data_IF_554606831786
#
_entry.id   IF_554606831786
#
_cell.length_a   1.000
_cell.length_b   1.000
_cell.length_c   1.000
_cell.angle_alpha   90.00
_cell.angle_beta   90.00
_cell.angle_gamma   90.00
#
_symmetry.space_group_name_H-M   'P 1'
#
loop_
_entity.id
_entity.type
_entity.pdbx_description
1 polymer ?
#
# COMPACT_ATOMS: atom_id res chain seq x y z
N UNK A 1 5.06 20.44 -0.06
CA UNK A 1 5.53 18.65 0.11
C UNK A 1 4.17 17.81 0.52
N UNK A 2 4.21 17.10 -0.30
CA UNK A 2 2.73 16.27 0.51
C UNK A 2 3.72 14.57 0.70
N UNK A 3 3.33 14.37 2.01
CA UNK A 3 4.08 13.26 2.06
C UNK A 3 4.26 12.75 3.97
N UNK A 4 4.15 11.64 3.89
CA UNK A 4 4.36 10.99 5.45
C UNK A 4 5.64 11.01 6.30
N UNK A 5 5.57 11.85 7.32
CA UNK A 5 6.92 12.15 8.06
C UNK A 5 7.62 11.11 9.72
N UNK A 6 8.26 10.50 8.79
CA UNK A 6 8.15 9.53 10.29
C UNK A 6 10.17 9.33 10.42
N UNK A 7 10.54 10.89 11.03
CA UNK A 7 11.84 10.16 11.34
C UNK A 7 11.93 9.60 12.75
N UNK A 8 13.38 8.62 12.62
CA UNK A 8 13.38 8.00 14.04
C UNK A 8 13.99 8.98 15.14
N UNK A 9 12.65 8.60 16.28
CA UNK A 9 13.04 10.37 17.26
C UNK A 9 14.22 10.05 17.99
N UNK A 10 14.86 8.67 18.34
CA UNK A 10 15.90 8.78 19.15
C UNK A 10 17.59 8.75 18.02
N UNK A 11 17.24 9.38 17.03
CA UNK A 11 18.26 9.82 15.62
C UNK A 11 18.52 11.30 15.82
N UNK A 12 19.09 12.03 16.35
CA UNK A 12 19.19 13.43 16.49
C UNK A 12 19.50 14.28 14.92
N UNK A 13 20.27 13.38 14.27
CA UNK A 13 21.20 13.70 13.43
C UNK A 13 19.65 13.36 11.76
N UNK A 14 19.05 12.29 11.94
CA UNK A 14 17.84 12.05 11.08
C UNK A 14 16.53 13.41 10.96
N UNK A 15 16.33 13.81 12.78
CA UNK A 15 16.03 14.53 12.89
C UNK A 15 16.44 16.19 12.22
N UNK A 16 17.68 16.54 12.34
CA UNK A 16 17.83 17.40 12.13
C UNK A 16 17.40 17.75 10.36
N UNK A 17 18.05 16.74 9.53
CA UNK A 17 17.55 16.56 8.26
C UNK A 17 16.58 16.54 7.92
N UNK A 18 15.53 16.35 8.36
CA UNK A 18 13.99 16.18 7.83
C UNK A 18 13.58 17.59 8.46
N UNK A 19 14.50 18.25 9.47
CA UNK A 19 13.91 19.40 9.61
C UNK A 19 14.64 20.73 8.40
N UNK A 20 15.65 19.96 7.91
CA UNK A 20 16.08 21.12 7.11
C UNK A 20 15.32 21.09 5.70
N UNK A 21 15.37 19.77 5.42
CA UNK A 21 14.32 19.79 3.98
C UNK A 21 12.86 20.39 4.20
N UNK A 22 12.10 20.27 5.10
CA UNK A 22 10.81 20.62 5.31
C UNK A 22 10.85 22.52 5.92
N UNK A 23 11.69 22.96 6.09
CA UNK A 23 12.12 24.24 6.46
C UNK A 23 12.09 25.23 5.48
N UNK A 24 12.73 24.73 4.09
CA UNK A 24 12.36 24.80 2.46
C UNK A 24 11.69 24.47 1.66
N UNK A 25 10.63 23.97 2.58
CA UNK A 25 9.22 23.89 1.35
C UNK A 25 8.29 25.36 1.18
N UNK A 26 8.08 25.72 0.90
CA UNK A 26 6.94 27.22 0.81
C UNK A 26 5.51 26.86 1.28
N UNK A 27 5.35 25.57 1.24
CA UNK A 27 4.32 24.92 1.86
C UNK A 27 4.11 23.33 1.95
N UNK A 28 3.83 22.84 3.30
CA UNK A 28 3.79 21.61 3.64
C UNK A 28 1.91 20.93 4.05
N UNK A 29 1.78 19.94 3.26
CA UNK A 29 0.52 19.04 3.33
C UNK A 29 1.01 17.92 3.96
N UNK A 30 0.89 17.90 5.39
CA UNK A 30 0.27 16.42 6.14
C UNK A 30 -0.26 15.29 5.77
N UNK A 31 -0.33 14.15 5.38
CA UNK A 31 -1.07 13.06 4.36
C UNK A 31 -2.48 12.66 5.30
N UNK A 32 -1.25 12.57 6.55
CA UNK A 32 -2.61 12.07 8.17
C UNK A 32 -1.60 12.36 9.32
N UNK A 33 -2.63 12.53 10.03
CA UNK A 33 -2.41 13.19 11.95
C UNK A 33 -1.47 13.44 12.36
N UNK A 34 -0.72 11.67 12.50
CA UNK A 34 0.76 11.46 13.12
C UNK A 34 1.83 12.29 12.36
N UNK A 35 1.83 12.21 10.92
CA UNK A 35 2.85 13.15 10.17
C UNK A 35 2.78 14.81 10.73
N UNK A 36 1.34 15.07 10.88
CA UNK A 36 1.03 16.84 10.76
C UNK A 36 1.70 17.02 12.21
N UNK A 37 1.55 16.18 13.39
CA UNK A 37 2.21 16.51 14.90
C UNK A 37 3.25 16.66 14.84
N UNK A 38 3.98 15.36 13.96
CA UNK A 38 5.68 15.42 14.14
C UNK A 38 6.38 16.32 13.59
N UNK A 39 6.12 17.40 12.47
CA UNK A 39 5.83 18.36 11.82
C UNK A 39 6.25 19.75 12.29
N UNK A 40 4.91 19.59 13.13
CA UNK A 40 4.49 21.02 13.92
C UNK A 40 5.16 20.85 14.83
N UNK A 41 5.03 19.66 15.74
CA UNK A 41 5.74 19.72 17.74
C UNK A 41 6.96 19.53 17.13
N UNK A 42 7.48 18.44 16.79
CA UNK A 42 9.06 17.96 16.33
C UNK A 42 9.79 19.09 16.06
N UNK A 43 9.34 19.07 13.96
CA UNK A 43 10.30 19.94 13.59
C UNK A 43 9.79 21.23 13.64
N UNK A 44 9.36 21.94 14.25
CA UNK A 44 8.68 23.13 14.50
C UNK A 44 8.35 24.07 13.24
N UNK A 45 8.13 23.09 12.12
CA UNK A 45 7.69 23.73 10.86
C UNK A 45 6.02 23.81 10.77
N UNK A 46 5.58 25.00 10.22
CA UNK A 46 4.27 25.01 10.02
C UNK A 46 3.67 24.09 8.61
N UNK A 47 3.24 23.12 8.79
CA UNK A 47 1.72 22.12 8.29
C UNK A 47 0.16 22.25 7.91
N UNK A 48 -0.28 21.94 7.42
CA UNK A 48 -1.65 21.78 7.02
C UNK A 48 -1.60 21.00 6.77
N UNK A 49 -2.33 19.62 7.71
CA UNK A 49 -3.36 18.61 7.67
C UNK A 49 -4.54 18.72 6.28
N UNK A 50 -3.81 17.51 5.80
CA UNK A 50 -4.92 17.18 4.19
C UNK A 50 -4.66 15.90 3.82
N UNK A 51 -5.01 15.24 2.93
CA UNK A 51 -4.98 13.77 2.38
C UNK A 51 -3.90 13.57 1.58
N UNK A 52 -3.79 12.52 1.01
CA UNK A 52 -2.64 12.02 0.39
C UNK A 52 -3.09 11.89 -1.14
N UNK A 53 -1.98 11.97 -1.79
CA UNK A 53 -2.71 12.69 -3.29
C UNK A 53 -2.65 12.13 -4.47
N UNK A 54 -3.03 10.50 -3.81
CA UNK A 54 -3.15 9.38 -4.65
C UNK A 54 -4.85 9.65 -5.79
N UNK A 55 -5.69 9.71 -4.73
CA UNK A 55 -6.73 10.14 -5.13
C UNK A 55 -7.01 11.12 -6.32
N UNK A 56 -6.50 11.89 -6.24
CA UNK A 56 -6.41 13.24 -7.20
C UNK A 56 -5.57 12.58 -8.31
N UNK A 57 -4.60 11.59 -8.37
CA UNK A 57 -4.10 11.16 -9.56
C UNK A 57 -5.07 10.10 -10.60
N UNK A 58 -5.43 8.82 -9.49
CA UNK A 58 -6.27 8.17 -10.11
C UNK A 58 -7.96 8.84 -10.58
N UNK A 59 -8.36 9.67 -10.09
CA UNK A 59 -9.19 10.72 -10.95
C UNK A 59 -8.58 11.16 -12.21
N UNK A 60 -7.31 11.57 -12.27
CA UNK A 60 -6.76 12.05 -13.67
C UNK A 60 -6.71 11.05 -14.74
N UNK A 61 -6.45 9.50 -14.47
CA UNK A 61 -6.31 8.53 -15.34
C UNK A 61 -6.93 7.88 -15.05
N UNK A 62 -8.40 8.19 -15.06
CA UNK A 62 -9.38 6.75 -14.44
C UNK A 62 -10.06 6.30 -16.07
N UNK A 63 -10.21 7.33 -17.01
CA UNK A 63 -10.16 6.87 -18.21
C UNK A 63 -9.54 6.02 -19.17
N UNK A 64 -8.31 5.84 -18.38
CA UNK A 64 -6.84 4.89 -18.84
C UNK A 64 -6.60 4.11 -18.62
N UNK A 65 -7.50 3.81 -17.22
CA UNK A 65 -7.29 2.49 -16.69
C UNK A 65 -8.10 1.12 -17.46
N UNK A 66 -7.37 0.53 -17.59
CA UNK A 66 -7.60 -0.99 -18.20
C UNK A 66 -9.00 -1.33 -17.78
N UNK A 67 -10.14 -2.13 -19.09
CA UNK A 67 -10.99 -3.34 -17.76
C UNK A 67 -10.00 -4.33 -17.29
N UNK A 68 -10.97 -5.24 -16.79
CA UNK A 68 -10.07 -6.26 -16.03
C UNK A 68 -9.18 -7.13 -16.74
N UNK A 69 -7.28 -7.22 -16.66
CA UNK A 69 -6.91 -8.09 -16.70
C UNK A 69 -7.13 -9.72 -16.71
N UNK A 70 -8.33 -9.97 -16.04
CA UNK A 70 -8.82 -11.15 -15.67
C UNK A 70 -9.96 -11.59 -15.87
N UNK A 71 -10.25 -12.78 -16.98
CA UNK A 71 -11.86 -12.95 -17.23
C UNK A 71 -12.54 -13.68 -15.85
N UNK A 72 -11.84 -14.20 -15.11
CA UNK A 72 -12.24 -14.98 -13.73
C UNK A 72 -12.37 -13.74 -12.70
N UNK A 73 -13.40 -13.86 -12.30
CA UNK A 73 -13.21 -13.12 -10.61
C UNK A 73 -12.24 -13.51 -9.54
N UNK A 74 -11.42 -12.62 -8.90
CA UNK A 74 -10.17 -13.23 -8.66
C UNK A 74 -10.14 -11.83 -7.06
N UNK A 75 -9.36 -12.85 -6.22
CA UNK A 75 -9.12 -11.89 -4.42
C UNK A 75 -7.28 -11.48 -5.45
N UNK A 76 -7.40 -9.75 -4.91
CA UNK A 76 -6.03 -9.30 -5.35
C UNK A 76 -5.00 -9.53 -3.65
N UNK A 77 -4.04 -9.70 -3.82
CA UNK A 77 -3.23 -10.12 -2.48
C UNK A 77 -2.10 -9.03 -2.81
N UNK A 78 -1.48 -8.21 -1.65
CA UNK A 78 0.04 -7.74 -1.82
C UNK A 78 0.56 -8.30 -0.57
N UNK A 79 2.25 -7.65 -0.54
CA UNK A 79 2.55 -7.90 0.40
C UNK A 79 2.13 -6.72 1.80
N UNK A 80 2.79 -7.05 3.27
CA UNK A 80 2.63 -6.57 4.28
C UNK A 80 4.33 -5.95 4.48
N UNK A 81 4.71 -4.72 5.16
CA UNK A 81 5.74 -4.16 5.88
C UNK A 81 6.72 -5.01 6.85
N UNK A 82 5.43 -5.64 7.44
CA UNK A 82 5.83 -6.59 8.68
C UNK A 82 5.03 -8.05 8.60
N UNK A 83 5.24 -8.67 7.50
CA UNK A 83 4.51 -9.92 7.09
C UNK A 83 4.71 -10.75 8.18
N UNK A 84 4.53 -11.86 9.03
CA UNK A 84 4.74 -12.68 9.35
C UNK A 84 4.96 -14.18 8.64
N UNK A 85 5.74 -14.52 8.18
CA UNK A 85 5.55 -15.57 7.44
C UNK A 85 5.04 -17.08 8.21
N UNK A 86 4.89 -17.27 9.76
CA UNK A 86 4.73 -18.10 10.32
C UNK A 86 3.17 -18.10 10.19
N UNK A 87 2.52 -17.11 9.82
CA UNK A 87 1.24 -17.34 9.74
C UNK A 87 0.32 -17.27 8.04
N UNK A 88 1.11 -18.13 7.23
CA UNK A 88 1.09 -17.94 6.15
C UNK A 88 0.41 -19.27 5.77
N UNK A 89 0.43 -20.32 6.36
CA UNK A 89 -1.24 -21.24 6.30
C UNK A 89 -2.43 -21.01 6.92
N UNK A 90 -2.45 -20.26 7.91
CA UNK A 90 -3.70 -19.74 8.37
C UNK A 90 -4.19 -18.60 7.41
N UNK A 91 -3.37 -17.68 7.11
CA UNK A 91 -3.65 -16.73 5.78
C UNK A 91 -4.23 -17.28 4.59
N UNK A 92 -3.30 -18.42 4.33
CA UNK A 92 -3.88 -19.16 2.94
C UNK A 92 -5.61 -19.78 3.31
N UNK A 93 -5.59 -20.83 4.58
CA UNK A 93 -6.78 -21.52 4.48
C UNK A 93 -7.79 -20.33 4.68
N UNK A 94 -7.72 -19.36 5.77
CA UNK A 94 -8.79 -18.55 5.42
C UNK A 94 -9.57 -18.05 3.85
N UNK A 95 -8.38 -17.50 3.33
CA UNK A 95 -8.44 -17.02 2.01
C UNK A 95 -9.08 -18.21 1.31
N UNK A 96 -8.79 -19.44 0.85
CA UNK A 96 -9.04 -20.55 0.25
C UNK A 96 -10.09 -21.45 0.54
N UNK A 97 -10.95 -20.60 1.88
CA UNK A 97 -11.97 -21.40 2.56
C UNK A 97 -13.07 -20.12 2.18
N UNK A 98 -12.65 -19.14 2.16
CA UNK A 98 -13.60 -18.40 1.89
C UNK A 98 -13.75 -17.74 0.45
N UNK A 99 -12.72 -18.34 -0.42
CA UNK A 99 -12.81 -17.69 -1.82
C UNK A 99 -12.52 -18.90 -2.70
N UNK A 100 -13.10 -20.16 -2.49
CA UNK A 100 -12.63 -21.59 -3.06
C UNK A 100 -12.86 -21.72 -4.80
N UNK A 101 -13.68 -20.78 -4.92
CA UNK A 101 -14.07 -20.61 -6.59
C UNK A 101 -13.17 -19.18 -7.58
N UNK A 102 -12.36 -18.36 -6.84
CA UNK A 102 -11.78 -18.01 -7.32
C UNK A 102 -10.38 -17.84 -7.39
N UNK A 103 -9.65 -17.32 -8.71
CA UNK A 103 -8.53 -16.60 -8.77
C UNK A 103 -7.72 -15.95 -7.53
N UNK A 104 -6.72 -16.42 -7.19
CA UNK A 104 -5.91 -15.68 -6.39
C UNK A 104 -4.39 -15.13 -7.24
N UNK A 105 -4.55 -13.66 -6.82
CA UNK A 105 -3.48 -12.60 -7.59
C UNK A 105 -2.58 -12.22 -6.26
N UNK A 106 -1.39 -12.40 -6.99
CA UNK A 106 -0.12 -11.56 -5.99
C UNK A 106 0.07 -10.58 -6.66
N UNK A 107 -0.45 -9.38 -6.48
CA UNK A 107 0.05 -8.19 -7.23
C UNK A 107 1.36 -7.39 -6.81
N UNK A 108 2.38 -7.46 -7.50
CA UNK A 108 3.79 -6.97 -7.11
C UNK A 108 3.64 -5.42 -8.06
N UNK A 109 4.81 -4.87 -8.09
CA UNK A 109 5.76 -3.61 -9.21
C UNK A 109 5.74 -2.19 -8.30
N UNK A 110 6.50 -1.89 -8.72
CA UNK A 110 7.09 -0.11 -8.97
C UNK A 110 8.00 -0.28 -9.56
N UNK A 111 7.78 1.30 -9.55
CA UNK A 111 8.97 1.96 -10.92
C UNK A 111 10.42 1.26 -10.83
N UNK A 112 10.62 1.08 -9.42
CA UNK A 112 11.65 0.30 -8.86
C UNK A 112 12.01 -1.26 -9.17
N UNK A 113 10.78 -2.08 -9.72
CA UNK A 113 10.70 -3.34 -9.27
C UNK A 113 9.86 -3.95 -8.05
N UNK A 114 10.39 -5.18 -7.93
CA UNK A 114 9.50 -6.08 -6.94
C UNK A 114 10.58 -5.34 -5.39
N UNK A 115 9.87 -5.13 -4.22
CA UNK A 115 10.02 -4.84 -3.29
C UNK A 115 11.20 -6.28 -3.00
N UNK A 116 11.88 -5.87 -2.02
CA UNK A 116 13.30 -7.21 -1.75
C UNK A 116 12.23 -7.92 -0.94
N UNK A 117 11.22 -7.91 0.21
CA UNK A 117 10.38 -8.41 0.79
C UNK A 117 9.82 -9.09 0.40
N UNK A 118 8.71 -9.27 -0.80
CA UNK A 118 8.36 -9.87 -1.59
C UNK A 118 8.38 -11.27 -2.01
N UNK A 119 9.85 -11.46 -2.39
CA UNK A 119 9.99 -12.96 -2.79
C UNK A 119 9.64 -14.07 -1.83
N UNK A 120 9.94 -13.48 -0.85
CA UNK A 120 9.97 -14.52 1.04
C UNK A 120 8.42 -14.90 1.00
N UNK A 121 7.84 -13.67 0.99
CA UNK A 121 6.17 -13.77 1.11
C UNK A 121 5.59 -14.64 0.77
N UNK A 122 6.29 -14.00 -1.01
CA UNK A 122 5.63 -15.17 -1.98
C UNK A 122 5.51 -16.52 -2.00
N UNK A 123 6.69 -16.95 -1.70
CA UNK A 123 7.39 -18.19 -1.36
C UNK A 123 6.41 -18.80 -0.48
N UNK A 124 6.45 -18.25 0.78
CA UNK A 124 5.60 -18.56 2.09
C UNK A 124 4.43 -18.92 1.95
N UNK A 125 3.76 -17.80 1.11
CA UNK A 125 2.13 -18.21 0.53
C UNK A 125 2.32 -19.71 -0.31
N UNK A 126 3.17 -19.53 -1.37
CA UNK A 126 2.92 -20.07 -2.17
C UNK A 126 2.62 -22.08 -2.36
N UNK A 127 3.13 -22.28 -0.79
CA UNK A 127 3.32 -23.63 -0.22
C UNK A 127 2.30 -24.01 0.06
N UNK A 128 1.08 -22.86 0.64
CA UNK A 128 -0.30 -23.63 0.98
C UNK A 128 -1.32 -23.16 -0.40
N UNK A 129 -0.85 -21.75 -1.26
CA UNK A 129 -1.47 -21.49 -2.29
C UNK A 129 -1.07 -21.83 -4.06
N UNK A 130 -0.43 -23.13 -4.29
CA UNK A 130 0.42 -23.72 -5.33
C UNK A 130 -0.11 -22.97 -6.43
N UNK A 131 -1.21 -22.18 -6.37
CA UNK A 131 -2.05 -21.83 -8.19
C UNK A 131 -2.11 -20.55 -8.21
N UNK A 132 -1.36 -19.40 -7.09
CA UNK A 132 -1.10 -17.86 -6.82
C UNK A 132 -0.41 -17.39 -7.97
N UNK A 133 -1.00 -16.48 -8.73
CA UNK A 133 -0.62 -16.50 -9.75
C UNK A 133 -0.31 -14.56 -9.37
N UNK A 134 1.77 -14.21 -10.15
CA UNK A 134 2.19 -13.19 -9.36
C UNK A 134 1.60 -12.52 -10.58
N UNK A 135 0.90 -11.14 -10.21
CA UNK A 135 1.13 -10.08 -11.23
C UNK A 135 2.12 -9.30 -11.20
N UNK A 136 2.92 -8.58 -12.05
CA UNK A 136 3.87 -7.62 -12.13
C UNK A 136 3.48 -6.77 -12.32
N UNK A 137 2.76 -5.43 -12.74
CA UNK A 137 2.23 -4.53 -13.00
C UNK A 137 3.40 -3.62 -13.52
N UNK A 138 3.77 -3.43 -14.78
CA UNK A 138 4.28 -2.49 -15.16
C UNK A 138 4.21 -0.94 -15.79
N UNK A 139 2.46 -0.72 -15.53
CA UNK A 139 2.42 0.69 -15.41
C UNK A 139 1.39 1.29 -13.98
N UNK A 140 1.37 1.91 -13.86
CA UNK A 140 0.61 2.55 -12.97
C UNK A 140 -0.84 2.51 -13.11
N UNK A 141 -1.65 2.23 -13.88
CA UNK A 141 -2.84 2.35 -15.03
C UNK A 141 -3.50 0.84 -14.58
N UNK A 142 -1.75 0.25 -14.95
CA UNK A 142 -2.44 -1.38 -15.18
C UNK A 142 -2.21 -2.31 -13.46
N UNK A 143 -1.60 -1.40 -12.25
CA UNK A 143 -1.30 -1.24 -10.82
C UNK A 143 -2.87 -1.38 -10.60
N UNK A 144 -3.47 0.03 -10.87
CA UNK A 144 -5.03 0.44 -10.41
C UNK A 144 -6.13 -0.53 -11.06
N UNK A 145 -5.99 -0.98 -12.48
CA UNK A 145 -6.45 -1.87 -13.00
C UNK A 145 -6.76 -3.68 -12.02
N UNK A 146 -5.79 -3.79 -11.29
CA UNK A 146 -5.74 -5.03 -10.79
C UNK A 146 -6.40 -4.61 -9.61
N UNK A 147 -6.58 -3.97 -8.98
CA UNK A 147 -6.95 -3.55 -7.47
C UNK A 147 -8.56 -3.38 -8.03
N UNK A 148 -9.08 -2.70 -8.56
CA UNK A 148 -10.51 -2.22 -9.51
C UNK A 148 -10.98 -3.15 -9.29
N UNK A 149 -10.82 -4.27 -10.28
CA UNK A 149 -11.52 -5.06 -10.60
C UNK A 149 -11.00 -5.99 -9.76
N UNK A 150 -10.47 -6.42 -8.73
CA UNK A 150 -10.44 -7.58 -7.90
C UNK A 150 -12.18 -7.86 -6.92
N UNK A 151 -12.21 -8.91 -6.48
CA UNK A 151 -13.43 -8.76 -5.60
C UNK A 151 -13.65 -8.20 -4.02
N UNK A 152 -11.72 -8.44 -3.82
CA UNK A 152 -11.63 -7.66 -2.09
C UNK A 152 -10.17 -8.17 -2.99
N UNK A 153 -9.94 -6.39 -2.36
CA UNK A 153 -7.93 -6.39 -1.54
C UNK A 153 -7.51 -7.14 -0.48
N UNK A 154 -6.68 -7.26 -0.07
CA UNK A 154 -6.43 -8.43 0.70
C UNK A 154 -4.45 -7.62 0.62
N UNK A 155 -4.14 -6.29 1.74
CA UNK A 155 -3.00 -5.87 1.88
C UNK A 155 -2.39 -5.09 3.46
N UNK A 156 -1.33 -5.12 3.51
CA UNK A 156 -0.59 -4.08 4.33
C UNK A 156 0.34 -3.50 4.03
N UNK A 157 -0.23 -2.50 2.68
CA UNK A 157 0.45 -1.58 1.72
C UNK A 157 -0.51 -0.73 1.73
N UNK A 158 -0.26 0.38 2.47
CA UNK A 158 -0.62 2.00 2.26
C UNK A 158 -1.28 2.41 1.17
N UNK A 159 -0.94 2.63 0.55
CA UNK A 159 -0.97 2.90 -0.99
C UNK A 159 -2.55 2.28 -1.86
N UNK A 160 -2.50 0.60 -1.37
CA UNK A 160 -3.21 -0.34 -2.53
C UNK A 160 -4.78 -0.09 -1.58
N UNK A 161 -4.44 0.48 -0.12
CA UNK A 161 -5.80 -0.03 0.33
C UNK A 161 -6.41 1.57 -0.16
N UNK A 162 -5.48 2.46 -0.12
CA UNK A 162 -6.42 3.66 -0.77
C UNK A 162 -6.98 4.18 -1.95
N UNK A 163 -5.90 3.20 -3.19
CA UNK A 163 -6.75 2.70 -4.31
C UNK A 163 -8.06 1.66 -4.29
N UNK A 164 -7.94 1.09 -3.65
CA UNK A 164 -8.76 0.05 -3.50
C UNK A 164 -10.57 0.85 -2.93
N UNK A 165 -9.81 1.84 -1.92
CA UNK A 165 -10.99 2.74 -1.65
C UNK A 165 -11.53 4.14 -2.59
N UNK A 166 -10.63 4.48 -4.08
CA UNK A 166 -11.11 5.04 -4.72
C UNK A 166 -12.14 4.82 -5.42
N UNK A 167 -11.86 3.22 -5.71
CA UNK A 167 -12.80 2.90 -6.46
C UNK A 167 -13.97 1.50 -6.04
N UNK A 168 -13.92 1.81 -4.63
CA UNK A 168 -14.87 0.95 -3.64
C UNK A 168 -14.83 -0.77 -3.83
N UNK A 169 -13.41 -0.90 -4.10
CA UNK A 169 -13.52 -2.53 -3.88
C UNK A 169 -12.92 -2.58 -2.59
N UNK A 170 -13.32 -3.98 -2.05
CA UNK A 170 -13.51 -4.16 -0.58
C UNK A 170 -12.38 -4.67 -0.06
N UNK A 171 -11.71 -4.05 1.20
CA UNK A 171 -10.41 -4.16 1.59
C UNK A 171 -10.25 -4.86 2.94
N UNK A 172 -9.39 -6.11 2.72
CA UNK A 172 -8.90 -6.33 4.13
C UNK A 172 -7.12 -5.80 4.35
N UNK A 173 -7.41 -5.02 5.67
CA UNK A 173 -5.78 -4.72 5.64
C UNK A 173 -5.06 -5.70 6.70
N UNK A 174 -3.92 -5.96 6.12
CA UNK A 174 -3.00 -6.26 7.37
C UNK A 174 -2.58 -5.14 8.27
N UNK A 175 -1.79 -5.98 9.40
CA UNK A 175 -1.18 -4.40 10.24
C UNK A 175 0.07 -4.27 9.42
N UNK A 176 0.45 -2.65 9.40
CA UNK A 176 1.49 -2.10 8.95
C UNK A 176 2.64 -2.05 9.73
N UNK A 177 3.99 -1.34 9.32
CA UNK A 177 4.95 -1.63 10.36
C UNK A 177 4.91 0.18 10.34
N UNK A 178 3.51 1.08 9.98
CA UNK A 178 3.87 2.79 10.59
C UNK A 178 2.17 2.46 10.60
N UNK A 179 2.28 3.15 11.54
CA UNK A 179 0.46 3.79 12.02
C UNK A 179 -0.65 4.32 10.76
N UNK A 180 -0.39 4.34 9.72
CA UNK A 180 -0.34 4.91 8.51
C UNK A 180 -1.68 3.91 8.09
N UNK A 181 -2.12 2.45 8.54
CA UNK A 181 -3.62 2.05 8.37
C UNK A 181 -4.14 1.85 9.70
N UNK A 182 -3.56 2.65 10.98
CA UNK A 182 -4.29 1.95 11.99
C UNK A 182 -5.00 3.46 12.90
N UNK A 183 -4.91 4.76 11.48
CA UNK A 183 -5.37 6.26 11.90
C UNK A 183 -6.13 6.32 11.25
#
# INVERSE_FOLDING_TARGET
>A
MNHSCYPKLGNEKQIYYYKCAYSRCNYVAAREKKSHELITNILGIDATLSFDSLPLLVKKVESEIPESLYKEKYVCLSGAVNYNKENSSFIAGEILKKYKNHKLVYLVGSPSGMNNEEPDVIESLKKFMPELIIHDAKSFTEWLSVIKNSVVLISGRYHYSIAAMCFGTPTVCFSSNTPKLDE
#
